data_IF_833296045723
#
_entry.id   IF_833296045723
#
_cell.length_a   1.000
_cell.length_b   1.000
_cell.length_c   1.000
_cell.angle_alpha   90.00
_cell.angle_beta   90.00
_cell.angle_gamma   90.00
#
_symmetry.space_group_name_H-M   'P 1'
#
loop_
_entity.id
_entity.type
_entity.pdbx_description
1 polymer ?
#
# COMPACT_ATOMS: atom_id res chain seq x y z
N UNK A 1 11.69 3.38 19.92
CA UNK A 1 10.08 3.82 19.08
C UNK A 1 10.89 3.37 17.72
N UNK A 2 9.65 2.99 16.59
CA UNK A 2 10.59 2.04 15.30
C UNK A 2 10.12 3.33 14.54
N UNK A 3 11.35 2.85 13.31
CA UNK A 3 10.97 3.18 11.64
C UNK A 3 10.28 2.30 10.96
N UNK A 4 9.19 2.60 9.81
CA UNK A 4 8.29 1.58 8.77
C UNK A 4 7.63 2.37 7.74
N UNK A 5 8.55 1.60 7.35
CA UNK A 5 8.47 1.89 5.51
C UNK A 5 7.00 0.73 5.26
N UNK A 6 5.81 1.51 4.42
CA UNK A 6 4.90 0.47 3.73
C UNK A 6 4.22 0.96 2.73
N UNK A 7 4.17 -0.20 1.80
CA UNK A 7 4.50 -0.23 0.32
C UNK A 7 2.97 -0.99 0.06
N UNK A 8 1.85 0.26 -0.56
CA UNK A 8 0.58 -0.96 -1.07
C UNK A 8 1.36 -1.50 -2.62
N UNK A 9 0.63 -2.94 -2.66
CA UNK A 9 1.39 -3.17 -3.88
C UNK A 9 0.45 -2.77 -4.96
N UNK A 10 0.76 -2.85 -6.12
CA UNK A 10 0.24 -2.76 -7.01
C UNK A 10 -0.48 -0.93 -7.21
N UNK A 11 -1.54 -0.41 -8.20
CA UNK A 11 -1.66 0.58 -8.38
C UNK A 11 -3.38 0.34 -9.46
N UNK A 12 -3.31 1.39 -10.00
CA UNK A 12 -4.49 2.00 -10.92
C UNK A 12 -4.26 1.29 -12.16
N UNK A 13 -2.92 1.19 -12.58
CA UNK A 13 -2.53 1.11 -13.80
C UNK A 13 -2.00 -0.53 -14.10
N UNK A 14 -1.46 -1.18 -12.58
CA UNK A 14 -1.32 -2.49 -12.55
C UNK A 14 -1.79 -3.65 -11.59
N UNK A 15 -3.11 -3.22 -11.56
CA UNK A 15 -3.88 -3.65 -10.78
C UNK A 15 -3.97 -4.61 -9.79
N UNK A 16 -2.82 -5.39 -9.78
CA UNK A 16 -2.94 -7.29 -9.43
C UNK A 16 -3.59 -7.65 -10.00
N UNK A 17 -4.11 -8.84 -8.73
CA UNK A 17 -5.61 -9.29 -8.61
C UNK A 17 -6.87 -8.63 -8.66
N UNK A 18 -7.77 -9.33 -9.92
CA UNK A 18 -8.70 -8.06 -9.59
C UNK A 18 -10.23 -8.92 -10.25
N UNK A 19 -11.12 -9.66 -9.45
CA UNK A 19 -11.71 -10.05 -9.66
C UNK A 19 -13.39 -9.72 -9.27
N UNK A 20 -14.12 -9.15 -9.75
CA UNK A 20 -15.47 -8.60 -9.48
C UNK A 20 -15.10 -7.49 -9.18
N UNK A 21 -15.85 -6.99 -7.55
CA UNK A 21 -15.04 -5.93 -6.64
C UNK A 21 -14.69 -5.46 -5.50
N UNK A 22 -13.23 -6.66 -6.50
CA UNK A 22 -12.05 -6.91 -5.24
C UNK A 22 -10.61 -6.45 -6.31
N UNK A 23 -10.37 -5.37 -5.87
CA UNK A 23 -9.31 -5.37 -6.60
C UNK A 23 -7.96 -5.01 -5.71
N UNK A 24 -6.73 -5.82 -6.07
CA UNK A 24 -5.98 -5.98 -4.88
C UNK A 24 -5.39 -4.58 -4.20
N UNK A 25 -5.08 -3.49 -5.44
CA UNK A 25 -4.38 -2.40 -5.01
C UNK A 25 -5.74 -1.27 -3.98
N UNK A 26 -6.95 -1.33 -4.31
CA UNK A 26 -7.32 -1.10 -3.38
C UNK A 26 -7.86 -1.77 -2.01
N UNK A 27 -7.64 -2.82 -2.30
CA UNK A 27 -7.53 -3.78 -0.46
C UNK A 27 -6.30 -3.25 -0.16
N UNK A 28 -5.24 -3.37 -0.39
CA UNK A 28 -4.08 -2.84 -0.23
C UNK A 28 -3.88 -1.72 0.07
N UNK A 29 -4.73 -0.65 0.19
CA UNK A 29 -4.47 0.77 0.55
C UNK A 29 -5.66 0.57 1.82
N UNK A 30 -6.57 -0.18 1.87
CA UNK A 30 -7.14 -0.49 3.19
C UNK A 30 -6.28 -0.78 4.16
N UNK A 31 -5.97 -1.75 3.66
CA UNK A 31 -4.93 -2.70 5.18
C UNK A 31 -3.48 -1.59 5.52
N UNK A 32 -3.22 -0.91 4.54
CA UNK A 32 -1.93 -0.31 4.42
C UNK A 32 -2.00 1.27 5.53
N UNK A 33 -3.61 1.83 5.17
CA UNK A 33 -3.57 2.91 5.79
C UNK A 33 -4.17 2.35 7.48
N UNK A 34 -4.56 1.52 7.36
CA UNK A 34 -4.92 1.24 9.04
C UNK A 34 -3.98 0.36 9.76
N UNK A 35 -2.65 0.28 9.32
CA UNK A 35 -1.44 -0.54 9.75
C UNK A 35 -0.55 0.90 10.27
N UNK A 36 -0.91 1.87 9.13
CA UNK A 36 0.38 3.11 9.14
C UNK A 36 -0.51 3.87 10.60
N UNK A 37 -1.63 3.69 10.72
CA UNK A 37 -2.58 4.62 11.58
C UNK A 37 -2.23 3.93 12.74
N UNK A 38 -2.45 2.67 13.02
CA UNK A 38 -2.20 1.92 14.37
C UNK A 38 -0.66 2.67 15.11
N UNK A 39 0.43 2.29 13.86
CA UNK A 39 1.55 2.27 14.06
C UNK A 39 2.22 3.74 14.44
N UNK A 40 1.29 4.77 13.76
CA UNK A 40 1.25 6.24 14.27
C UNK A 40 1.31 6.46 15.65
N UNK A 41 -0.17 6.16 15.86
CA UNK A 41 -0.86 6.04 17.15
C UNK A 41 -0.04 5.51 18.59
N UNK A 42 0.82 4.48 18.32
CA UNK A 42 2.05 3.83 19.23
C UNK A 42 3.28 4.57 19.08
N UNK A 43 3.25 5.71 18.59
CA UNK A 43 4.36 6.53 18.95
C UNK A 43 5.46 5.99 17.52
N UNK A 44 4.98 5.49 16.27
CA UNK A 44 6.24 4.79 15.87
C UNK A 44 6.59 6.45 14.54
N UNK A 45 7.64 6.33 13.83
CA UNK A 45 7.49 7.20 12.20
C UNK A 45 7.34 5.89 11.51
N UNK A 46 6.09 6.33 10.48
CA UNK A 46 5.82 5.14 9.03
C UNK A 46 5.89 6.86 8.35
N UNK A 47 6.50 5.64 7.05
CA UNK A 47 6.75 6.47 6.13
C UNK A 47 6.07 5.61 5.04
N UNK A 48 5.24 6.14 3.71
CA UNK A 48 4.51 5.93 2.65
C UNK A 48 5.21 5.72 1.62
N UNK A 49 6.17 4.54 0.96
CA UNK A 49 6.64 4.39 -0.26
C UNK A 49 5.49 4.16 -1.28
N UNK A 50 4.22 3.91 -1.39
CA UNK A 50 3.53 3.30 -2.05
C UNK A 50 3.75 3.85 -3.78
N UNK A 51 4.03 3.64 -4.67
CA UNK A 51 4.39 3.56 -6.06
C UNK A 51 2.43 3.89 -6.61
N UNK A 52 2.28 5.18 -7.47
CA UNK A 52 0.87 5.49 -7.90
C UNK A 52 1.70 5.75 -8.96
N UNK A 53 2.16 5.71 -9.79
CA UNK A 53 2.58 5.82 -11.02
C UNK A 53 3.48 4.61 -11.81
N UNK A 54 3.80 3.87 -11.18
CA UNK A 54 4.77 2.77 -11.97
C UNK A 54 3.79 2.40 -13.22
N UNK A 55 4.24 1.46 -14.15
CA UNK A 55 3.42 1.07 -15.14
C UNK A 55 3.56 -0.30 -15.85
N UNK A 56 5.08 -0.63 -15.32
CA UNK A 56 4.92 -2.06 -15.18
C UNK A 56 4.73 -2.91 -13.80
N UNK A 57 4.80 -4.44 -13.99
CA UNK A 57 4.66 -5.27 -13.38
C UNK A 57 6.20 -4.88 -12.49
N UNK A 58 7.01 -5.25 -12.74
CA UNK A 58 8.41 -4.85 -12.21
C UNK A 58 8.65 -3.73 -11.57
N UNK A 59 8.07 -2.61 -11.73
CA UNK A 59 7.80 -1.17 -10.90
C UNK A 59 7.02 -1.05 -9.88
N UNK A 60 6.03 -1.89 -9.53
CA UNK A 60 4.57 -2.29 -8.70
C UNK A 60 4.44 -3.17 -8.02
N UNK A 61 5.05 -3.30 -7.35
CA UNK A 61 5.34 -5.18 -6.23
C UNK A 61 5.66 -4.39 -5.16
#
# INVERSE_FOLDING_TARGET
MGKYSLHGGHNRIVQGANWGDRKEHVMDRLVKDAVAAKLRALGHTVYDDTDETGSTQAQNL
#
